data_IF_084431361390
#
_entry.id   IF_084431361390
#
_cell.length_a   1.000
_cell.length_b   1.000
_cell.length_c   1.000
_cell.angle_alpha   90.00
_cell.angle_beta   90.00
_cell.angle_gamma   90.00
#
_symmetry.space_group_name_H-M   'P 1'
#
loop_
_entity.id
_entity.type
_entity.pdbx_description
1 polymer ?
#
# COMPACT_ATOMS: atom_id res chain seq x y z
N UNK A 1 0.50 18.77 -18.04
CA UNK A 1 1.54 18.64 -16.70
C UNK A 1 3.12 19.06 -16.75
N UNK A 2 3.31 20.00 -15.82
CA UNK A 2 4.06 20.76 -15.49
C UNK A 2 5.75 19.68 -14.82
N UNK A 3 7.05 19.23 -15.15
CA UNK A 3 7.44 18.56 -14.16
C UNK A 3 7.83 18.77 -12.73
N UNK A 4 7.77 19.72 -12.29
CA UNK A 4 7.79 20.26 -11.03
C UNK A 4 6.78 18.94 -10.34
N UNK A 5 5.30 19.82 -11.32
CA UNK A 5 4.01 18.63 -10.57
C UNK A 5 4.49 17.55 -10.55
N UNK A 6 5.31 17.35 -11.98
CA UNK A 6 5.25 15.29 -11.85
C UNK A 6 6.28 14.91 -10.06
N UNK A 7 7.60 15.78 -10.13
CA UNK A 7 8.60 15.64 -8.99
C UNK A 7 7.52 15.78 -7.67
N UNK A 8 6.69 16.60 -7.41
CA UNK A 8 5.96 16.70 -5.57
C UNK A 8 5.15 15.57 -6.34
N UNK A 9 4.25 15.26 -7.04
CA UNK A 9 3.35 13.96 -6.77
C UNK A 9 4.24 12.45 -6.63
N UNK A 10 5.29 12.78 -7.70
CA UNK A 10 6.06 11.50 -7.50
C UNK A 10 6.49 11.32 -6.01
N UNK A 11 7.36 12.39 -4.97
CA UNK A 11 8.35 12.55 -3.81
C UNK A 11 6.70 12.28 -2.69
N UNK A 12 5.22 12.86 -3.34
CA UNK A 12 4.48 12.22 -2.19
C UNK A 12 3.77 10.91 -1.87
N UNK A 13 3.79 10.72 -3.68
CA UNK A 13 3.37 8.98 -3.58
C UNK A 13 4.43 7.95 -3.29
N UNK A 14 5.75 8.41 -3.46
CA UNK A 14 7.02 7.63 -3.00
C UNK A 14 6.90 7.29 -1.57
N UNK A 15 6.71 8.21 -1.05
CA UNK A 15 6.56 8.96 1.01
C UNK A 15 5.54 8.17 1.17
N UNK A 16 4.17 8.67 0.86
CA UNK A 16 3.10 7.93 1.37
C UNK A 16 2.92 6.90 1.46
N UNK A 17 3.07 6.02 0.23
CA UNK A 17 2.81 4.94 -0.25
C UNK A 17 3.35 3.79 1.03
N UNK A 18 4.09 3.60 1.41
CA UNK A 18 4.79 3.08 2.46
C UNK A 18 4.81 3.59 3.95
N UNK A 19 4.70 4.99 4.48
CA UNK A 19 3.94 5.18 5.42
C UNK A 19 2.86 5.48 5.69
N UNK A 20 2.63 4.60 7.09
CA UNK A 20 1.41 4.84 7.19
C UNK A 20 0.00 5.93 7.42
N UNK A 21 0.43 6.70 6.28
CA UNK A 21 -0.32 8.35 6.37
C UNK A 21 -1.76 8.46 4.87
N UNK A 22 -1.40 7.24 4.34
CA UNK A 22 -2.65 7.05 3.30
C UNK A 22 -2.10 8.22 1.88
N UNK A 23 -1.48 7.08 0.91
CA UNK A 23 -1.06 7.86 -0.32
C UNK A 23 -2.32 8.59 -1.46
N UNK A 24 -3.18 7.41 -1.16
CA UNK A 24 -4.45 8.14 -2.25
C UNK A 24 -5.11 9.33 -1.42
N UNK A 25 -4.91 9.67 -0.26
CA UNK A 25 -5.62 10.74 0.45
C UNK A 25 -4.81 12.16 -0.44
N UNK A 26 -2.95 12.17 0.02
CA UNK A 26 -2.91 12.75 -0.17
C UNK A 26 -2.48 12.97 -2.01
N UNK A 27 -2.51 12.44 -2.46
CA UNK A 27 -2.41 12.43 -3.95
C UNK A 27 -3.63 13.11 -4.39
N UNK A 28 -5.27 12.54 -3.56
CA UNK A 28 -6.27 13.61 -3.88
C UNK A 28 -6.46 14.76 -3.51
N UNK A 29 -5.71 15.13 -2.40
CA UNK A 29 -5.47 16.56 -1.58
C UNK A 29 -4.98 17.12 -2.37
N UNK A 30 -3.88 16.86 -3.15
CA UNK A 30 -2.66 17.63 -4.00
C UNK A 30 -3.33 17.88 -5.03
N UNK A 31 -3.69 17.14 -5.56
CA UNK A 31 -4.22 16.89 -7.43
C UNK A 31 -5.30 17.92 -7.36
N UNK A 32 -6.25 18.31 -6.09
CA UNK A 32 -6.85 19.15 -6.35
C UNK A 32 -6.69 20.43 -5.90
N UNK A 33 -5.77 21.03 -5.27
CA UNK A 33 -4.97 22.02 -4.97
C UNK A 33 -4.20 22.46 -6.23
N UNK A 34 -3.88 22.21 -6.75
CA UNK A 34 -2.86 22.40 -8.33
C UNK A 34 -3.98 22.63 -9.30
N UNK A 35 -4.91 22.50 -8.64
CA UNK A 35 -6.08 22.47 -10.12
C UNK A 35 -5.29 21.88 -11.29
N UNK A 36 -4.83 20.50 -11.54
CA UNK A 36 -4.59 19.83 -12.60
C UNK A 36 -5.55 20.01 -13.20
N UNK A 37 -6.17 21.01 -14.54
CA UNK A 37 -7.06 20.99 -15.23
C UNK A 37 -7.28 19.24 -16.23
N UNK A 38 -7.67 18.96 -15.41
CA UNK A 38 -8.26 17.56 -16.05
C UNK A 38 -8.80 17.39 -16.87
N UNK A 39 -8.66 16.52 -17.80
CA UNK A 39 -9.10 15.53 -18.59
C UNK A 39 -8.64 14.34 -17.84
N UNK A 40 -9.59 13.68 -17.59
CA UNK A 40 -10.02 12.86 -16.22
C UNK A 40 -8.94 11.56 -16.77
N UNK A 41 -8.95 11.46 -17.59
CA UNK A 41 -7.89 10.35 -18.12
C UNK A 41 -6.57 10.67 -18.25
N UNK A 42 -6.21 11.88 -18.59
CA UNK A 42 -4.17 12.38 -18.46
C UNK A 42 -3.85 11.81 -16.83
N UNK A 43 -4.54 11.78 -15.85
CA UNK A 43 -4.23 11.44 -14.76
C UNK A 43 -4.56 9.81 -14.09
N UNK A 44 -5.09 9.03 -14.65
CA UNK A 44 -5.41 7.74 -14.57
C UNK A 44 -3.83 6.94 -14.61
N UNK A 45 -3.21 7.60 -16.36
CA UNK A 45 -2.36 6.66 -16.38
C UNK A 45 -0.60 6.99 -15.96
N UNK A 46 -0.82 8.31 -15.25
CA UNK A 46 0.11 8.87 -14.03
C UNK A 46 0.41 8.61 -13.04
N UNK A 47 -1.00 8.35 -12.30
CA UNK A 47 -1.20 7.53 -11.25
C UNK A 47 0.11 6.07 -11.04
N UNK A 48 -1.02 5.30 -12.42
CA UNK A 48 -0.42 3.99 -12.50
C UNK A 48 1.23 4.20 -12.52
N UNK A 49 1.97 4.83 -13.10
CA UNK A 49 3.14 4.97 -13.27
C UNK A 49 3.50 5.16 -12.05
N UNK A 50 3.29 6.14 -11.32
CA UNK A 50 3.67 6.40 -9.87
C UNK A 50 3.60 4.95 -8.67
N UNK A 51 2.11 4.74 -9.00
CA UNK A 51 2.18 3.07 -8.41
C UNK A 51 3.39 2.31 -8.80
N UNK A 52 3.66 1.83 -10.22
CA UNK A 52 4.50 1.40 -10.78
C UNK A 52 6.31 1.35 -9.75
N UNK A 53 6.47 2.67 -10.29
CA UNK A 53 7.49 3.31 -8.95
C UNK A 53 7.51 2.92 -8.14
N UNK A 54 6.58 2.65 -6.96
CA UNK A 54 6.75 2.75 -5.66
C UNK A 54 6.53 0.86 -5.82
N UNK A 55 5.95 0.41 -6.86
CA UNK A 55 5.94 -1.51 -6.91
C UNK A 55 7.38 -2.09 -7.16
N UNK A 56 8.35 -1.13 -7.71
CA UNK A 56 9.83 -1.30 -8.47
C UNK A 56 10.64 -1.01 -6.88
N UNK A 57 10.41 -0.16 -6.11
CA UNK A 57 10.98 0.05 -4.67
C UNK A 57 10.20 -1.18 -3.89
N UNK A 58 9.95 -1.62 -3.55
CA UNK A 58 9.74 -3.06 -2.94
C UNK A 58 10.54 -4.00 -3.57
N UNK A 59 10.30 -4.02 -5.08
CA UNK A 59 10.64 -4.94 -5.26
C UNK A 59 12.54 -5.26 -5.58
N UNK A 60 13.10 -3.86 -5.59
CA UNK A 60 14.56 -3.84 -5.07
C UNK A 60 15.08 -4.19 -3.83
N UNK A 61 14.32 -3.23 -2.41
CA UNK A 61 14.53 -3.30 -1.13
C UNK A 61 14.11 -4.71 -0.61
N UNK A 62 13.16 -5.39 -1.39
CA UNK A 62 12.61 -6.41 -0.59
C UNK A 62 13.06 -7.64 -1.57
N UNK A 63 14.13 -7.52 -2.18
CA UNK A 63 14.64 -8.91 -3.79
C UNK A 63 15.24 -10.47 -3.19
N UNK A 64 15.34 -10.27 -1.92
CA UNK A 64 16.03 -11.05 -1.75
C UNK A 64 14.92 -12.34 -1.15
N UNK A 65 13.93 -11.48 -0.37
CA UNK A 65 12.33 -12.08 -0.21
C UNK A 65 11.69 -12.76 -1.13
N UNK A 66 11.66 -11.98 -2.38
CA UNK A 66 10.99 -12.33 -3.77
C UNK A 66 11.66 -13.53 -4.10
N UNK A 67 13.27 -13.31 -4.58
CA UNK A 67 13.55 -14.27 -4.52
C UNK A 67 13.85 -15.52 -4.36
N UNK A 68 13.50 -15.42 -2.54
CA UNK A 68 13.20 -17.00 -1.70
C UNK A 68 11.78 -17.40 -2.21
N UNK A 69 10.97 -16.58 -2.23
CA UNK A 69 9.73 -17.18 -3.01
C UNK A 69 9.54 -17.65 -4.07
N UNK A 70 9.81 -17.19 -5.16
CA UNK A 70 10.23 -17.57 -6.01
C UNK A 70 10.61 -19.02 -6.14
N UNK A 71 12.07 -19.20 -5.70
CA UNK A 71 12.73 -20.42 -5.71
C UNK A 71 11.92 -21.69 -5.12
N UNK A 72 11.41 -20.89 -3.47
CA UNK A 72 10.53 -21.99 -2.79
C UNK A 72 9.15 -23.08 -3.74
N UNK A 73 8.88 -21.78 -4.27
CA UNK A 73 7.36 -22.03 -4.54
C UNK A 73 7.63 -22.84 -5.56
N UNK A 74 8.82 -23.20 -6.75
CA UNK A 74 9.22 -23.66 -7.43
C UNK A 74 9.58 -25.31 -6.84
N UNK A 75 10.35 -25.19 -5.63
CA UNK A 75 10.91 -26.54 -4.76
C UNK A 75 9.53 -27.15 -4.22
N UNK A 76 8.41 -26.11 -4.02
CA UNK A 76 7.16 -26.89 -2.91
C UNK A 76 7.16 -27.91 -4.39
N UNK A 77 6.17 -27.21 -5.46
CA UNK A 77 6.12 -28.25 -6.50
C UNK A 77 7.16 -29.60 -7.21
N UNK A 78 8.22 -29.14 -6.89
CA UNK A 78 9.25 -30.07 -7.49
C UNK A 78 9.49 -31.54 -6.78
N UNK A 79 9.43 -30.74 -5.26
CA UNK A 79 9.53 -31.99 -3.73
C UNK A 79 8.38 -32.58 -3.74
N UNK A 80 7.58 -33.65 -4.76
CA UNK A 80 5.92 -34.20 -3.71
C UNK A 80 6.27 -35.60 -3.00
N UNK A 81 7.72 -35.77 -2.96
CA UNK A 81 7.73 -37.01 -1.76
C UNK A 81 6.99 -36.67 -0.60
N UNK A 82 7.25 -35.71 0.10
CA UNK A 82 7.11 -35.17 1.37
C UNK A 82 5.29 -34.78 1.43
N UNK A 83 4.48 -34.91 2.36
CA UNK A 83 3.31 -34.22 2.44
C UNK A 83 3.04 -32.58 2.63
N UNK A 84 2.15 -31.86 1.92
CA UNK A 84 1.96 -30.52 1.74
C UNK A 84 2.53 -29.98 2.92
N UNK A 85 1.81 -30.12 4.04
CA UNK A 85 2.05 -29.70 5.80
C UNK A 85 3.31 -30.10 6.30
N UNK A 86 4.11 -30.79 5.46
CA UNK A 86 5.43 -30.70 6.16
C UNK A 86 6.53 -29.52 4.97
N UNK A 87 6.09 -30.15 3.83
CA UNK A 87 6.57 -29.06 2.96
C UNK A 87 6.68 -27.76 3.29
N UNK A 88 5.40 -27.05 3.85
CA UNK A 88 5.37 -25.93 4.62
C UNK A 88 6.00 -25.41 5.72
N UNK A 89 6.26 -26.51 5.75
CA UNK A 89 7.33 -26.26 7.32
C UNK A 89 8.69 -26.22 6.74
N UNK A 90 9.02 -26.68 5.88
CA UNK A 90 10.09 -26.41 5.48
C UNK A 90 10.64 -25.17 4.22
N UNK A 91 10.00 -24.92 3.62
CA UNK A 91 9.37 -23.86 2.93
C UNK A 91 8.87 -22.64 3.25
N UNK A 92 9.41 -21.66 3.95
CA UNK A 92 8.69 -20.44 4.57
C UNK A 92 8.40 -19.46 4.18
N UNK A 93 9.30 -19.44 2.95
CA UNK A 93 9.31 -18.45 2.16
C UNK A 93 7.62 -18.92 1.17
N UNK A 94 7.63 -20.13 0.61
CA UNK A 94 6.34 -20.53 -0.08
C UNK A 94 5.27 -20.54 0.69
N UNK A 95 5.65 -20.95 2.34
CA UNK A 95 4.20 -20.51 2.90
C UNK A 95 3.93 -19.30 3.01
N UNK A 96 4.73 -18.39 3.04
CA UNK A 96 4.41 -16.64 2.70
C UNK A 96 3.50 -16.29 1.53
N UNK A 97 4.06 -16.62 0.49
CA UNK A 97 3.41 -16.74 -1.10
C UNK A 97 1.62 -17.40 -0.75
N UNK A 98 1.70 -18.23 0.06
CA UNK A 98 0.36 -19.40 0.07
C UNK A 98 -0.70 -17.84 1.22
N UNK A 99 0.39 -17.47 2.19
CA UNK A 99 -0.48 -16.46 3.07
C UNK A 99 -0.97 -15.08 2.44
N UNK A 100 0.02 -14.84 1.32
CA UNK A 100 -0.14 -13.29 0.44
C UNK A 100 -1.49 -13.87 -0.56
N UNK A 101 -1.30 -14.55 -1.00
CA UNK A 101 -2.76 -15.23 -1.63
C UNK A 101 -3.84 -15.14 -0.80
N UNK A 102 -3.85 -15.74 0.01
CA UNK A 102 -5.35 -15.87 1.07
C UNK A 102 -5.28 -14.46 1.64
N UNK A 103 -4.43 -13.22 1.99
CA UNK A 103 -4.59 -12.10 2.71
C UNK A 103 -5.34 -10.95 1.09
N UNK A 104 -4.96 -11.37 -0.19
CA UNK A 104 -5.31 -10.85 -1.61
C UNK A 104 -7.43 -11.31 -2.13
N UNK A 105 -7.45 -12.63 -1.42
CA UNK A 105 -8.81 -12.85 -1.81
C UNK A 105 -9.90 -11.72 -1.29
N UNK A 106 -9.70 -11.51 0.07
CA UNK A 106 -10.91 -10.61 0.22
C UNK A 106 -11.06 -9.18 -0.72
N UNK A 107 -9.81 -8.57 -1.27
CA UNK A 107 -10.00 -7.40 -2.19
C UNK A 107 -11.08 -7.80 -3.48
N UNK A 108 -10.99 -8.77 -3.56
CA UNK A 108 -12.07 -9.19 -4.75
C UNK A 108 -13.59 -9.21 -4.69
N UNK A 109 -14.02 -8.96 -2.97
CA UNK A 109 -15.72 -8.49 -2.06
C UNK A 109 -15.59 -7.13 -2.75
N UNK A 110 -14.55 -6.17 -2.93
CA UNK A 110 -14.75 -4.95 -3.27
C UNK A 110 -15.04 -4.49 -5.13
N UNK A 111 -14.30 -5.04 -5.79
CA UNK A 111 -14.79 -5.14 -6.92
C UNK A 111 -15.89 -4.77 -7.69
N UNK A 112 -17.02 -5.63 -6.92
CA UNK A 112 -18.38 -5.01 -7.89
C UNK A 112 -18.93 -3.64 -6.79
N UNK A 113 -18.19 -2.63 -5.82
CA UNK A 113 -18.74 -1.73 -5.41
C UNK A 113 -17.24 -1.06 -6.01
N UNK A 114 -16.34 -0.63 -6.31
CA UNK A 114 -15.42 0.16 -6.68
C UNK A 114 -15.48 0.99 -6.93
N UNK A 115 -16.54 1.28 -7.96
CA UNK A 115 -17.02 2.82 -8.49
C UNK A 115 -17.52 3.30 -7.89
N UNK A 116 -18.45 3.11 -6.56
CA UNK A 116 -18.97 3.53 -5.71
C UNK A 116 -17.23 3.81 -4.43
N UNK A 117 -16.26 3.61 -3.94
CA UNK A 117 -15.56 3.68 -3.45
C UNK A 117 -14.69 5.28 -4.48
N UNK A 118 -14.55 4.59 -6.03
CA UNK A 118 -14.08 6.25 -5.90
C UNK A 118 -14.56 7.06 -6.05
N UNK A 119 -15.87 7.28 -5.95
CA UNK A 119 -16.48 8.30 -5.76
C UNK A 119 -16.72 8.90 -4.41
N UNK A 120 -16.06 8.41 -3.78
CA UNK A 120 -15.59 8.65 -1.96
C UNK A 120 -14.25 10.11 -2.25
N UNK A 121 -13.00 9.38 -3.03
CA UNK A 121 -11.74 10.20 -3.30
C UNK A 121 -12.28 11.40 -3.73
N UNK A 122 -13.57 12.28 -4.02
CA UNK A 122 -14.14 13.56 -4.30
C UNK A 122 -14.32 14.14 -3.00
N UNK A 123 -14.67 13.58 -2.22
CA UNK A 123 -14.73 13.95 -0.81
C UNK A 123 -13.97 14.59 0.50
N UNK A 124 -13.59 15.49 -0.25
CA UNK A 124 -12.04 15.99 0.79
C UNK A 124 -12.25 15.82 2.36
N UNK A 125 -13.79 16.12 2.47
CA UNK A 125 -14.19 15.83 4.15
C UNK A 125 -13.77 14.67 5.05
N UNK A 126 -14.23 13.96 4.06
CA UNK A 126 -14.55 12.37 3.94
C UNK A 126 -12.87 11.86 4.52
N UNK A 127 -12.32 11.93 3.29
CA UNK A 127 -11.24 11.84 3.05
C UNK A 127 -9.99 12.23 4.88
N UNK A 128 -9.83 13.39 4.89
CA UNK A 128 -9.68 13.88 6.25
C UNK A 128 -10.61 13.27 7.41
N UNK A 129 -11.33 12.99 7.70
CA UNK A 129 -12.15 11.81 8.92
C UNK A 129 -11.67 10.82 8.39
N UNK A 130 -11.04 10.09 7.27
CA UNK A 130 -10.43 8.84 7.25
C UNK A 130 -9.27 8.84 8.02
N UNK A 131 -7.92 10.13 7.26
CA UNK A 131 -6.91 10.49 8.26
C UNK A 131 -7.05 10.13 9.27
N UNK A 132 -7.75 10.76 10.07
CA UNK A 132 -7.99 10.83 11.65
C UNK A 132 -8.32 9.53 12.38
N UNK A 133 -9.20 8.52 11.34
CA UNK A 133 -9.09 7.15 11.93
C UNK A 133 -7.78 6.76 11.92
N UNK A 134 -7.40 6.32 10.39
CA UNK A 134 -5.81 5.90 10.62
C UNK A 134 -5.20 6.31 11.93
N UNK A 135 -5.00 7.52 12.30
CA UNK A 135 -4.45 7.94 13.27
C UNK A 135 -4.53 7.42 14.41
N UNK A 136 -5.92 6.90 14.90
CA UNK A 136 -6.29 6.48 15.92
C UNK A 136 -5.99 4.98 16.08
N UNK A 137 -5.88 4.40 14.50
CA UNK A 137 -5.93 2.99 14.53
C UNK A 137 -4.49 2.75 14.66
N UNK A 138 -3.45 3.88 13.94
CA UNK A 138 -1.44 3.60 14.26
C UNK A 138 -1.58 3.74 15.51
N UNK A 139 -2.04 4.29 16.90
CA UNK A 139 -1.95 4.74 18.53
C UNK A 139 -2.38 3.99 18.75
N UNK A 140 -3.22 2.65 18.61
CA UNK A 140 -3.95 2.07 19.45
C UNK A 140 -2.70 0.25 19.34
N UNK A 141 -2.69 -0.12 17.53
CA UNK A 141 -1.28 -0.85 17.30
C UNK A 141 -0.06 -0.33 17.88
N UNK A 142 0.47 0.39 18.01
CA UNK A 142 1.64 0.74 18.73
C UNK A 142 1.64 0.79 20.63
N UNK A 143 0.56 0.35 20.97
CA UNK A 143 -0.08 0.09 22.04
C UNK A 143 -0.04 -1.36 21.98
N UNK A 144 -0.03 -2.07 21.24
CA UNK A 144 -0.54 -3.66 21.17
C UNK A 144 0.43 -4.56 22.07
N UNK A 145 0.65 -5.29 22.76
CA UNK A 145 2.17 -6.24 23.14
C UNK A 145 2.91 -6.54 22.03
N UNK A 146 4.19 -7.11 22.07
CA UNK A 146 5.04 -7.20 20.93
C UNK A 146 4.45 -8.66 20.69
N UNK A 147 3.54 -9.21 19.82
CA UNK A 147 3.58 -10.32 18.38
C UNK A 147 5.41 -10.46 18.28
N UNK A 148 5.11 -12.51 18.22
CA UNK A 148 6.03 -13.24 18.29
C UNK A 148 5.99 -14.49 16.88
N UNK A 149 4.90 -14.26 16.21
CA UNK A 149 4.58 -14.99 15.52
C UNK A 149 5.30 -13.98 13.77
N UNK A 150 5.87 -15.73 12.96
CA UNK A 150 6.70 -15.16 11.67
C UNK A 150 6.07 -15.43 10.38
N UNK A 151 7.01 -15.72 9.22
CA UNK A 151 6.41 -16.44 7.88
C UNK A 151 6.20 -18.16 8.19
N UNK A 152 7.10 -18.27 9.55
CA UNK A 152 6.90 -20.49 10.35
C UNK A 152 5.76 -20.25 10.82
N UNK A 153 5.07 -19.67 11.15
CA UNK A 153 4.15 -19.91 12.00
C UNK A 153 3.10 -19.22 12.12
N UNK A 154 2.59 -18.03 11.48
CA UNK A 154 1.45 -17.54 11.13
C UNK A 154 0.48 -18.27 10.38
N UNK A 155 -0.49 -18.03 11.32
CA UNK A 155 -1.68 -18.50 10.63
C UNK A 155 -2.56 -18.52 9.38
N UNK A 156 -3.18 -19.38 9.23
CA UNK A 156 -4.78 -18.98 8.07
C UNK A 156 -5.42 -17.73 8.44
N UNK A 157 -6.10 -17.75 9.30
CA UNK A 157 -6.76 -16.92 10.04
C UNK A 157 -6.06 -15.63 10.08
N UNK A 158 -4.88 -15.19 10.59
CA UNK A 158 -3.91 -14.00 10.60
C UNK A 158 -4.23 -13.51 8.89
N UNK A 159 -3.65 -14.04 8.18
CA UNK A 159 -4.28 -13.75 6.75
C UNK A 159 -5.25 -13.16 6.52
N UNK A 160 -6.16 -13.92 6.65
CA UNK A 160 -7.61 -13.43 5.92
C UNK A 160 -7.95 -12.35 7.05
N UNK A 161 -7.83 -12.06 8.06
CA UNK A 161 -8.11 -10.75 8.68
C UNK A 161 -7.72 -9.30 8.49
N UNK A 162 -6.03 -9.86 8.21
CA UNK A 162 -5.03 -8.87 7.50
C UNK A 162 -5.97 -8.17 5.42
N UNK A 163 -5.93 -9.41 5.27
CA UNK A 163 -6.58 -9.24 3.79
C UNK A 163 -7.91 -8.61 3.97
N UNK A 164 -8.77 -8.95 4.60
CA UNK A 164 -10.36 -8.28 5.22
C UNK A 164 -9.82 -6.56 5.71
N UNK A 165 -8.75 -6.01 6.23
CA UNK A 165 -8.84 -4.95 6.91
C UNK A 165 -7.72 -4.71 5.25
N UNK A 166 -7.12 -5.14 4.66
CA UNK A 166 -6.73 -4.45 3.39
C UNK A 166 -7.48 -3.87 2.47
N UNK A 167 -8.81 -5.07 2.52
CA UNK A 167 -10.07 -5.13 1.59
C UNK A 167 -10.67 -3.21 2.10
N UNK A 168 -10.97 -3.01 3.60
CA UNK A 168 -11.41 -2.14 4.15
C UNK A 168 -10.40 -0.73 3.70
N UNK A 169 -9.21 -1.24 3.61
CA UNK A 169 -8.12 -0.18 3.35
C UNK A 169 -8.22 0.42 2.22
N UNK A 170 -9.35 -0.08 1.01
CA UNK A 170 -9.62 0.53 -0.26
C UNK A 170 -10.33 2.28 0.07
N UNK A 171 -10.69 2.40 1.41
CA UNK A 171 -11.37 3.55 1.38
C UNK A 171 -10.50 5.05 1.16
N UNK A 172 -10.68 5.61 0.54
CA UNK A 172 -9.81 7.11 0.62
C UNK A 172 -9.74 7.21 2.13
N UNK A 173 -8.23 8.26 2.34
CA UNK A 173 -7.73 8.54 3.71
C UNK A 173 -7.57 7.08 4.64
N UNK A 174 -8.04 6.30 4.44
CA UNK A 174 -7.76 5.10 5.47
C UNK A 174 -5.54 4.87 4.46
N UNK A 175 -4.85 4.88 5.41
CA UNK A 175 -3.68 3.99 4.91
C UNK A 175 -3.40 2.98 4.94
N UNK A 176 -3.74 2.18 3.48
CA UNK A 176 -3.48 0.70 3.08
C UNK A 176 -2.52 -0.31 4.01
N UNK A 177 -1.03 0.77 4.12
CA UNK A 177 -0.03 -0.09 4.73
C UNK A 177 -0.34 0.27 6.45
N UNK A 178 -0.65 1.50 6.85
CA UNK A 178 -1.12 1.48 8.33
C UNK A 178 -1.64 0.74 8.85
N UNK A 179 -3.72 0.31 8.30
CA UNK A 179 -4.08 -0.53 8.48
C UNK A 179 -4.30 -2.07 8.44
N UNK A 180 -3.38 -2.46 7.71
CA UNK A 180 -2.48 -3.80 7.56
C UNK A 180 -1.48 -4.44 7.98
N UNK A 181 -0.57 -3.54 8.68
CA UNK A 181 0.62 -3.60 9.77
C UNK A 181 -0.07 -3.49 10.97
N UNK A 182 -0.76 -2.70 11.54
CA UNK A 182 -1.82 -2.47 12.33
C UNK A 182 -2.51 -3.85 12.58
N UNK A 183 -3.62 -4.45 11.77
CA UNK A 183 -4.03 -5.80 11.50
C UNK A 183 -3.09 -7.12 12.19
N UNK A 184 -1.73 -6.83 11.37
CA UNK A 184 -0.90 -7.45 11.50
C UNK A 184 -0.31 -8.03 12.82
N UNK A 185 0.17 -6.48 13.75
CA UNK A 185 0.50 -6.52 14.93
C UNK A 185 -0.95 -7.37 15.89
N UNK A 186 -1.77 -6.70 15.21
CA UNK A 186 -3.20 -7.25 16.33
C UNK A 186 -3.34 -8.94 16.19
N UNK A 187 -3.05 -9.53 15.19
CA UNK A 187 -3.09 -10.89 15.20
C UNK A 187 -1.70 -11.27 15.50
N UNK A 188 -1.06 -10.95 16.55
CA UNK A 188 0.00 -11.38 16.94
C UNK A 188 1.53 -11.45 16.28
N UNK A 189 1.39 -11.00 15.20
CA UNK A 189 2.69 -11.01 14.10
C UNK A 189 4.07 -10.04 14.62
N UNK A 190 5.10 -10.86 14.77
CA UNK A 190 6.16 -9.93 15.21
C UNK A 190 5.70 -8.63 14.09
N UNK A 191 6.42 -7.47 14.71
CA UNK A 191 6.23 -6.09 14.79
C UNK A 191 6.83 -5.82 12.76
N UNK A 192 8.19 -6.21 13.05
CA UNK A 192 9.41 -6.26 11.50
C UNK A 192 8.72 -7.15 10.87
N UNK A 193 7.80 -8.62 11.00
CA UNK A 193 7.25 -9.66 9.92
C UNK A 193 5.92 -8.83 9.33
N UNK A 194 5.31 -8.07 10.46
CA UNK A 194 3.74 -7.29 10.19
C UNK A 194 4.54 -6.45 8.92
N UNK A 195 5.24 -5.19 8.80
CA UNK A 195 5.72 -4.56 8.17
C UNK A 195 6.17 -5.03 7.09
N UNK A 196 6.67 -6.63 7.08
CA UNK A 196 7.44 -6.93 5.36
C UNK A 196 6.61 -7.69 4.82
N UNK A 197 5.23 -8.38 5.44
CA UNK A 197 4.39 -8.88 5.00
C UNK A 197 3.25 -8.24 4.32
N UNK A 198 3.19 -6.80 4.91
CA UNK A 198 2.02 -5.90 4.30
C UNK A 198 3.02 -5.50 2.84
N UNK A 199 4.28 -5.23 3.09
CA UNK A 199 4.84 -4.60 1.94
C UNK A 199 4.77 -5.74 0.97
N UNK A 200 5.12 -7.09 1.09
CA UNK A 200 5.25 -7.99 -0.09
C UNK A 200 3.37 -8.16 -0.06
N UNK A 201 2.56 -8.19 0.25
CA UNK A 201 1.33 -8.59 0.04
C UNK A 201 0.77 -7.62 -0.86
N UNK A 202 1.48 -6.53 -0.88
CA UNK A 202 0.94 -5.33 -2.04
C UNK A 202 1.57 -5.16 -3.23
N UNK A 203 2.25 -6.51 -3.23
CA UNK A 203 2.90 -6.57 -4.85
C UNK A 203 1.92 -6.77 -5.57
N UNK A 204 0.90 -8.05 -5.37
CA UNK A 204 -0.62 -8.69 -5.98
C UNK A 204 -1.13 -7.60 -6.07
N UNK A 205 -1.85 -6.97 -4.66
CA UNK A 205 -2.85 -5.83 -4.83
C UNK A 205 -2.78 -4.65 -5.69
N UNK A 206 -1.91 -3.95 -5.52
CA UNK A 206 -1.44 -2.69 -6.41
C UNK A 206 -0.90 -3.85 -8.04
N UNK A 207 -0.30 -4.66 -8.29
CA UNK A 207 0.02 -4.37 -9.65
C UNK A 207 -1.49 -4.99 -10.32
N UNK A 208 -2.68 -5.88 -9.57
CA UNK A 208 -3.69 -6.27 -9.85
C UNK A 208 -4.35 -4.86 -10.32
N UNK A 209 -4.47 -3.54 -9.53
CA UNK A 209 -5.30 -2.51 -9.20
C UNK A 209 -4.27 -1.69 -10.72
N UNK A 210 -3.56 -1.39 -11.15
CA UNK A 210 -2.37 -1.20 -12.00
C UNK A 210 -3.03 -1.50 -13.58
N UNK A 211 -3.10 -2.86 -13.33
CA UNK A 211 -4.07 -3.63 -14.75
C UNK A 211 -5.06 -3.18 -15.08
N UNK A 212 -6.00 -2.90 -13.73
CA UNK A 212 -7.37 -2.28 -14.43
C UNK A 212 -7.40 -0.74 -14.94
N UNK A 213 -6.65 -0.06 -14.02
CA UNK A 213 -6.59 1.21 -14.03
C UNK A 213 -6.17 1.67 -15.63
N UNK A 214 -5.00 0.84 -16.01
CA UNK A 214 -3.97 0.90 -17.18
C UNK A 214 -4.91 0.73 -18.36
N UNK A 215 -5.97 -0.54 -18.06
CA UNK A 215 -6.91 -0.84 -19.22
C UNK A 215 -8.01 0.26 -18.99
N UNK A 216 -8.36 1.57 -18.45
CA UNK A 216 -9.18 2.16 -18.33
C UNK A 216 -8.49 3.49 -19.00
N UNK A 217 -7.42 3.87 -18.54
CA UNK A 217 -6.30 5.04 -19.34
C UNK A 217 -6.38 4.57 -20.68
N UNK A 218 -6.13 3.07 -21.36
CA UNK A 218 -5.50 3.10 -22.70
C UNK A 218 -6.77 3.66 -23.42
N UNK A 219 -8.02 2.54 -22.58
CA UNK A 219 -9.27 3.37 -23.31
C UNK A 219 -9.72 5.16 -23.59
N UNK A 220 -9.26 5.77 -22.27
CA UNK A 220 -9.50 6.98 -22.26
C UNK A 220 -8.30 7.88 -23.33
N UNK A 221 -7.45 7.35 -23.87
CA UNK A 221 -6.33 8.25 -24.91
C UNK A 221 -5.03 8.29 -23.39
N UNK A 222 -3.94 8.34 -24.25
CA UNK A 222 -2.73 8.85 -23.68
C UNK A 222 -2.01 9.61 -23.88
N UNK A 223 -1.54 10.49 -24.10
CA UNK A 223 -1.24 11.82 -24.22
C UNK A 223 0.24 11.61 -24.04
N UNK A 224 0.93 11.10 -25.02
CA UNK A 224 2.47 10.43 -25.34
C UNK A 224 3.53 12.06 -24.82
N UNK A 225 3.14 13.07 -25.15
CA UNK A 225 3.65 14.36 -25.07
C UNK A 225 4.16 14.99 -23.66
N UNK A 226 3.25 14.00 -22.27
CA UNK A 226 3.86 14.39 -21.36
C UNK A 226 4.24 12.97 -20.56
N UNK A 227 4.78 12.32 -21.92
CA UNK A 227 5.39 10.82 -21.34
C UNK A 227 6.85 11.01 -20.39
N UNK A 228 8.09 12.09 -20.92
CA UNK A 228 9.09 13.02 -20.02
C UNK A 228 8.60 13.16 -18.78
N UNK A 229 8.01 13.78 -18.48
CA UNK A 229 7.17 14.07 -17.05
C UNK A 229 6.83 12.98 -15.98
N UNK A 230 6.04 12.11 -16.96
CA UNK A 230 5.43 11.05 -16.13
C UNK A 230 6.33 9.83 -15.84
N UNK A 231 7.72 9.65 -16.84
CA UNK A 231 8.82 9.03 -16.15
C UNK A 231 9.32 9.06 -14.97
N UNK A 232 9.83 11.31 -15.28
CA UNK A 232 10.43 11.72 -14.24
C UNK A 232 9.41 11.77 -12.72
N UNK A 233 8.33 11.92 -12.84
CA UNK A 233 7.65 11.31 -11.40
C UNK A 233 7.73 9.95 -11.05
N UNK A 234 7.89 9.09 -12.00
CA UNK A 234 8.18 7.50 -11.55
C UNK A 234 8.97 7.19 -11.26
N UNK A 235 10.33 7.75 -11.62
CA UNK A 235 11.39 7.59 -10.96
C UNK A 235 11.64 8.22 -9.45
N UNK A 236 10.96 9.15 -9.42
CA UNK A 236 10.92 9.78 -7.98
C UNK A 236 10.22 9.62 -7.34
N UNK A 237 9.12 8.74 -7.42
CA UNK A 237 8.34 7.78 -6.28
C UNK A 237 8.98 6.22 -6.51
N UNK A 238 9.50 5.80 -7.06
CA UNK A 238 10.73 4.71 -6.92
C UNK A 238 11.63 5.05 -5.64
N UNK A 239 12.80 6.17 -6.19
CA UNK A 239 13.96 6.75 -4.96
C UNK A 239 13.35 6.98 -3.72
N UNK A 240 12.05 7.83 -3.40
CA UNK A 240 11.55 7.78 -2.45
C UNK A 240 10.82 7.14 -1.42
N UNK A 241 10.16 6.06 -2.14
CA UNK A 241 9.46 5.13 -1.89
C UNK A 241 10.86 3.98 -1.31
N UNK A 242 11.71 3.89 -1.86
CA UNK A 242 13.05 3.16 -1.22
C UNK A 242 13.46 3.32 -0.24
N UNK A 243 13.13 5.36 0.17
CA UNK A 243 14.00 5.61 1.56
C UNK A 243 12.89 5.50 2.44
N UNK A 244 11.50 5.52 1.95
CA UNK A 244 10.12 5.32 3.16
C UNK A 244 10.23 4.15 3.59
N UNK A 245 10.51 3.27 3.23
CA UNK A 245 10.58 1.40 3.41
C UNK A 245 11.38 1.56 4.46
N UNK A 246 12.92 2.13 4.07
CA UNK A 246 13.79 1.80 4.85
C UNK A 246 13.38 2.56 6.09
N UNK A 247 12.99 3.88 6.17
CA UNK A 247 12.49 4.29 7.16
C UNK A 247 11.10 3.75 8.41
N UNK A 248 10.15 3.21 7.43
CA UNK A 248 9.34 2.47 8.24
C UNK A 248 9.96 1.31 9.03
N UNK A 249 10.25 0.59 8.21
CA UNK A 249 11.28 -0.58 8.85
C UNK A 249 12.12 -0.04 10.12
N UNK A 250 12.46 1.13 10.18
CA UNK A 250 13.47 1.06 11.39
C UNK A 250 12.89 1.83 12.18
N UNK A 251 11.82 2.64 12.45
CA UNK A 251 11.07 3.03 13.15
C UNK A 251 10.19 2.11 14.13
N UNK A 252 9.24 1.26 13.11
CA UNK A 252 8.70 0.14 13.07
C UNK A 252 9.51 -0.78 14.49
N UNK A 253 10.52 -1.42 13.99
CA UNK A 253 11.35 -2.25 14.56
C UNK A 253 11.80 -1.50 16.39
N UNK A 254 11.80 -0.17 16.16
CA UNK A 254 12.27 0.80 17.50
C UNK A 254 11.11 0.88 18.50
N UNK A 255 9.68 0.26 18.26
CA UNK A 255 8.64 0.57 18.49
C UNK A 255 7.74 2.17 18.56
N UNK A 256 8.20 3.25 17.46
CA UNK A 256 8.01 4.24 17.09
C UNK A 256 6.83 4.29 15.97
N UNK A 257 6.03 3.25 15.96
CA UNK A 257 4.85 3.18 15.09
C UNK A 257 3.60 3.99 14.93
N UNK A 258 3.58 4.49 16.00
CA UNK A 258 2.58 5.42 16.29
C UNK A 258 2.84 6.89 16.54
N UNK A 259 3.97 7.57 16.25
CA UNK A 259 4.29 8.32 15.92
C UNK A 259 3.81 8.94 14.46
N UNK A 260 3.49 8.27 13.58
CA UNK A 260 2.58 8.75 12.90
C UNK A 260 1.14 8.77 12.74
N UNK A 261 0.61 8.79 13.96
CA UNK A 261 -0.52 9.13 14.67
C UNK A 261 -0.84 10.66 14.43
N UNK A 262 0.35 10.71 15.14
CA UNK A 262 0.07 12.77 15.36
C UNK A 262 0.20 13.42 13.68
N UNK A 263 0.82 12.42 13.01
CA UNK A 263 1.03 13.31 11.66
C UNK A 263 -0.94 12.90 11.05
N UNK A 264 -1.17 11.75 11.58
CA UNK A 264 -2.59 11.83 10.63
C UNK A 264 -3.55 12.60 11.09
N UNK A 265 -3.90 12.71 12.22
CA UNK A 265 -4.35 13.60 13.27
C UNK A 265 -4.07 15.02 12.59
N UNK A 266 -2.88 15.80 12.65
CA UNK A 266 -3.15 17.36 12.10
C UNK A 266 -3.45 16.82 11.21
N UNK A 267 -3.15 16.20 9.90
CA UNK A 267 -3.39 16.14 8.93
C UNK A 267 -4.70 16.46 7.98
N UNK A 268 -5.20 15.26 8.88
CA UNK A 268 -6.68 15.10 8.70
C UNK A 268 -7.29 16.06 9.00
N UNK A 269 -7.03 16.57 10.26
CA UNK A 269 -7.74 17.95 10.75
C UNK A 269 -7.74 19.67 10.15
N UNK A 270 -6.37 19.17 9.78
CA UNK A 270 -6.30 20.79 8.71
C UNK A 270 -7.20 20.59 7.15
N UNK A 271 -7.09 18.78 6.49
CA UNK A 271 -7.58 18.82 5.39
C UNK A 271 -9.18 19.05 5.76
N UNK A 272 -10.04 18.80 6.53
CA UNK A 272 -11.18 18.93 7.06
C UNK A 272 -11.29 20.48 7.16
N UNK A 273 -11.47 21.14 7.87
CA UNK A 273 -10.50 22.65 8.18
C UNK A 273 -10.60 23.09 6.44
N UNK A 274 -9.74 22.96 5.82
CA UNK A 274 -9.95 23.12 4.39
C UNK A 274 -10.51 23.39 4.03
N UNK A 275 -11.36 21.63 3.82
CA UNK A 275 -13.14 21.46 2.98
C UNK A 275 -14.00 22.15 3.53
N UNK A 276 -13.84 23.15 4.87
CA UNK A 276 -15.26 23.81 5.08
C UNK A 276 -15.08 25.26 4.54
N UNK A 277 -13.80 25.39 4.01
CA UNK A 277 -13.34 26.87 3.71
C UNK A 277 -13.79 27.15 2.16
N UNK A 278 -13.63 26.10 1.50
CA UNK A 278 -12.82 25.87 -0.16
C UNK A 278 -13.71 25.03 -0.67
#
# INVERSE_FOLDING_TARGET
MSIWNAIILGLVQGIAEFLPISSSGHLSILQNLIHMSTTENGHLFFDVLLHLGTLISICIVDWRDIVAMVREVFAFFRNTRLPAAQRQQELPAARMVLMIILATLPLFLILPINDKVEQLYYHTFFIGLMLILTGFLLFVADKMPKGTRTEKNMRVRDALIIGVCQAVATIPGLSRSGTTIAAGMATGLDRSFAVRFSFLMSLPAVLGANILSLAKAAKAGIDVSLLPAYLIGMLVAMVSGIAAIGLVKRLTSKGRFGAFSYYCWGAGALTMILSLIF
#
